data_IF_951174304365
#
_entry.id   IF_951174304365
#
_cell.length_a   1.000
_cell.length_b   1.000
_cell.length_c   1.000
_cell.angle_alpha   90.00
_cell.angle_beta   90.00
_cell.angle_gamma   90.00
#
_symmetry.space_group_name_H-M   'P 1'
#
loop_
_entity.id
_entity.type
_entity.pdbx_description
1 polymer ?
#
# COMPACT_ATOMS: atom_id res chain seq x y z
N UNK A 1 13.69 61.54 -35.04
CA UNK A 1 14.23 60.25 -34.24
C UNK A 1 13.41 59.91 -33.33
N UNK A 2 11.83 59.72 -33.53
CA UNK A 2 11.57 58.21 -34.06
C UNK A 2 12.11 57.27 -32.74
N UNK A 3 11.15 56.99 -31.52
CA UNK A 3 10.80 55.82 -30.96
C UNK A 3 9.37 55.77 -30.65
N UNK A 4 8.11 55.37 -31.31
CA UNK A 4 6.63 54.87 -30.29
C UNK A 4 6.41 53.41 -31.02
N UNK A 5 6.59 52.60 -30.48
CA UNK A 5 6.57 51.31 -30.19
C UNK A 5 5.41 50.83 -29.54
N UNK A 6 4.39 50.64 -30.01
CA UNK A 6 3.23 49.85 -29.66
C UNK A 6 2.77 49.11 -28.72
N UNK A 7 2.05 49.81 -27.96
CA UNK A 7 0.93 48.82 -26.89
C UNK A 7 1.03 47.29 -27.11
N UNK A 8 1.74 46.52 -26.47
CA UNK A 8 1.46 45.72 -26.14
C UNK A 8 1.01 45.04 -25.11
N UNK A 9 -0.41 45.38 -24.76
CA UNK A 9 -1.17 44.90 -23.95
C UNK A 9 -1.39 43.12 -24.16
N UNK A 10 -1.38 42.48 -23.31
CA UNK A 10 -1.40 41.15 -23.68
C UNK A 10 -2.42 40.74 -22.62
N UNK A 11 -4.14 41.14 -22.88
CA UNK A 11 -4.87 40.90 -21.38
C UNK A 11 -5.29 39.29 -21.61
N UNK A 12 -4.68 38.20 -21.92
CA UNK A 12 -5.58 36.90 -22.03
C UNK A 12 -3.96 36.33 -21.79
N UNK A 13 -3.59 36.89 -20.48
CA UNK A 13 -2.64 35.67 -19.52
C UNK A 13 -4.42 35.14 -18.49
N UNK A 14 -5.07 34.61 -18.79
CA UNK A 14 -5.95 33.83 -17.91
C UNK A 14 -5.44 33.23 -16.97
N UNK A 15 -4.91 33.53 -16.36
CA UNK A 15 -4.85 32.62 -14.88
C UNK A 15 -6.09 31.28 -14.42
N UNK A 16 -6.23 30.66 -15.33
CA UNK A 16 -7.05 29.55 -15.13
C UNK A 16 -6.47 29.24 -13.29
N UNK A 17 -7.25 28.96 -12.63
CA UNK A 17 -6.85 28.86 -11.08
C UNK A 17 -6.30 27.62 -11.09
N UNK A 18 -5.22 27.31 -10.35
CA UNK A 18 -4.55 26.21 -10.28
C UNK A 18 -5.93 24.89 -9.68
N UNK A 19 -6.01 24.00 -11.08
CA UNK A 19 -6.93 23.10 -10.67
C UNK A 19 -6.63 22.10 -9.08
N UNK A 20 -7.23 21.70 -7.85
CA UNK A 20 -7.22 21.58 -7.28
C UNK A 20 -6.78 19.64 -7.56
N UNK A 21 -5.65 19.67 -6.75
CA UNK A 21 -5.08 18.11 -6.63
C UNK A 21 -6.01 17.13 -7.00
N UNK A 22 -5.95 15.80 -7.89
CA UNK A 22 -6.48 14.51 -7.75
C UNK A 22 -6.01 14.18 -6.75
N UNK A 23 -6.09 13.48 -5.47
CA UNK A 23 -6.18 12.47 -4.68
C UNK A 23 -5.91 11.34 -5.21
N UNK A 24 -4.73 10.30 -5.65
CA UNK A 24 -4.63 9.41 -5.42
C UNK A 24 -4.31 8.63 -3.88
N UNK A 25 -5.20 7.41 -3.76
CA UNK A 25 -5.16 6.49 -2.31
C UNK A 25 -5.03 4.93 -2.99
N UNK A 26 -4.21 4.79 -1.77
CA UNK A 26 -3.56 3.40 -1.89
C UNK A 26 -2.92 3.24 -0.50
N UNK A 27 -3.58 1.74 -0.05
CA UNK A 27 -3.41 0.98 1.04
C UNK A 27 -1.99 -0.24 0.52
N UNK A 28 -1.02 0.37 1.55
CA UNK A 28 0.33 -0.61 1.38
C UNK A 28 0.17 -1.38 2.57
N UNK A 29 0.63 -2.87 2.53
CA UNK A 29 0.14 -3.76 2.98
C UNK A 29 1.95 -4.19 3.38
N UNK A 30 1.99 -4.56 4.57
CA UNK A 30 3.61 -5.02 5.03
C UNK A 30 3.50 -6.23 5.94
N UNK A 31 4.34 -7.20 5.65
CA UNK A 31 4.14 -8.27 6.42
C UNK A 31 5.54 -9.49 6.05
N UNK A 32 5.98 -9.99 7.31
CA UNK A 32 6.86 -10.59 7.33
C UNK A 32 7.29 -11.74 6.52
N UNK A 33 8.04 -12.46 5.76
CA UNK A 33 8.19 -13.14 5.14
C UNK A 33 8.27 -14.28 6.15
N UNK A 34 9.11 -14.36 7.06
CA UNK A 34 9.62 -15.04 7.93
C UNK A 34 8.61 -15.46 9.13
N UNK A 35 7.14 -14.79 8.98
CA UNK A 35 6.21 -15.43 10.21
C UNK A 35 5.92 -16.06 9.15
N UNK A 36 5.28 -16.01 7.80
CA UNK A 36 4.77 -16.35 6.89
C UNK A 36 4.95 -17.89 6.41
N UNK A 37 6.58 -17.94 6.57
CA UNK A 37 7.36 -19.32 6.65
C UNK A 37 6.99 -19.64 7.84
N UNK A 38 7.32 -19.77 9.30
CA UNK A 38 7.82 -20.17 10.46
C UNK A 38 6.46 -20.20 11.28
N UNK A 39 5.88 -19.60 10.99
CA UNK A 39 4.38 -20.07 11.76
C UNK A 39 3.29 -20.29 10.72
N UNK A 40 3.11 -19.66 9.68
CA UNK A 40 2.27 -20.08 8.79
C UNK A 40 2.68 -21.57 7.88
N UNK A 41 3.78 -21.97 7.71
CA UNK A 41 4.34 -22.82 6.87
C UNK A 41 4.64 -23.24 5.60
N UNK A 42 4.92 -21.37 5.43
CA UNK A 42 5.10 -21.06 4.14
C UNK A 42 4.04 -21.55 2.45
N UNK A 43 2.92 -21.38 3.17
CA UNK A 43 2.04 -21.79 2.41
C UNK A 43 1.91 -20.26 1.38
N UNK A 44 1.50 -19.94 0.76
CA UNK A 44 0.93 -18.73 -0.06
C UNK A 44 -0.15 -18.20 0.76
N UNK A 45 0.03 -16.83 0.91
CA UNK A 45 -1.02 -15.82 1.28
C UNK A 45 -1.88 -14.93 0.81
N UNK A 46 -3.17 -14.99 1.02
CA UNK A 46 -4.30 -13.45 0.26
C UNK A 46 -4.49 -12.34 0.76
N UNK A 47 -3.73 -11.11 1.02
CA UNK A 47 -4.27 -10.15 1.66
C UNK A 47 -5.23 -9.37 1.13
N UNK A 48 -6.81 -9.49 1.65
CA UNK A 48 -7.73 -8.52 1.38
C UNK A 48 -8.19 -7.16 1.84
N UNK A 49 -8.38 -6.17 0.98
CA UNK A 49 -8.57 -4.67 1.80
C UNK A 49 -9.76 -4.69 1.14
N UNK A 50 -10.44 -3.82 2.02
CA UNK A 50 -12.67 -3.95 1.60
C UNK A 50 -12.67 -2.49 2.82
N UNK A 51 -13.92 -1.87 1.50
CA UNK A 51 -14.44 -0.68 2.18
C UNK A 51 -16.00 -1.14 2.70
N UNK A 52 -15.84 -1.57 3.82
CA UNK A 52 -17.16 -1.68 4.64
C UNK A 52 -16.75 -3.28 5.12
N UNK A 53 -17.64 -3.94 5.87
CA UNK A 53 -17.68 -4.68 6.36
C UNK A 53 -17.33 -6.18 5.36
N UNK A 54 -16.36 -6.97 5.51
CA UNK A 54 -16.09 -8.33 4.94
C UNK A 54 -17.01 -9.26 5.27
N UNK A 55 -17.50 -10.40 4.20
CA UNK A 55 -18.12 -11.53 4.22
C UNK A 55 -17.81 -12.28 5.31
N UNK A 56 -18.73 -12.98 6.05
CA UNK A 56 -18.05 -14.01 7.36
C UNK A 56 -17.21 -15.09 6.93
N UNK A 57 -18.17 -16.03 5.40
CA UNK A 57 -16.91 -16.48 5.26
C UNK A 57 -16.00 -16.23 4.43
N UNK A 58 -14.52 -17.05 4.44
CA UNK A 58 -13.18 -16.87 4.13
C UNK A 58 -13.16 -16.73 2.70
N UNK A 59 -14.02 -17.79 2.09
CA UNK A 59 -14.45 -18.33 0.51
C UNK A 59 -14.99 -17.12 -0.39
N UNK A 60 -15.95 -16.69 0.30
CA UNK A 60 -16.53 -15.34 -0.26
C UNK A 60 -15.45 -14.47 -0.34
N UNK A 61 -14.67 -14.27 0.50
CA UNK A 61 -13.88 -12.89 0.32
C UNK A 61 -13.31 -11.95 -0.61
N UNK A 62 -12.74 -13.40 -1.86
CA UNK A 62 -12.18 -12.34 -3.04
C UNK A 62 -13.26 -12.26 -4.35
N UNK A 63 -14.44 -12.27 -3.90
CA UNK A 63 -16.05 -12.10 -4.46
C UNK A 63 -16.46 -11.31 -3.93
N UNK A 64 -16.34 -10.37 -3.15
CA UNK A 64 -17.21 -9.93 -1.96
C UNK A 64 -17.43 -8.33 -3.05
N UNK A 65 -18.46 -7.70 -2.83
CA UNK A 65 -18.81 -6.88 -4.28
C UNK A 65 -18.18 -5.71 -3.33
N UNK A 66 -17.87 -5.36 -2.24
CA UNK A 66 -17.05 -4.13 -1.19
C UNK A 66 -15.22 -4.43 -1.07
N UNK A 67 -15.00 -5.42 -2.02
CA UNK A 67 -13.58 -5.82 -2.12
C UNK A 67 -13.35 -4.61 -2.59
N UNK A 68 -11.46 -3.39 -2.44
CA UNK A 68 -12.05 -2.87 -3.07
C UNK A 68 -9.80 -3.32 -3.49
N UNK A 69 -9.57 -4.57 -3.35
CA UNK A 69 -8.26 -5.57 -3.98
C UNK A 69 -7.69 -6.26 -2.95
N UNK A 70 -6.65 -6.94 -3.56
CA UNK A 70 -6.01 -7.73 -2.92
C UNK A 70 -4.46 -7.30 -3.25
N UNK A 71 -3.53 -8.12 -2.04
CA UNK A 71 -2.24 -8.50 -2.61
C UNK A 71 -1.79 -10.18 -2.19
N UNK A 72 -1.16 -10.60 -3.46
CA UNK A 72 -1.04 -12.02 -3.20
C UNK A 72 0.78 -12.40 -2.92
N UNK A 73 0.76 -13.25 -1.46
CA UNK A 73 2.00 -13.91 -1.31
C UNK A 73 2.19 -15.45 -1.71
N UNK A 74 3.03 -15.37 -3.14
CA UNK A 74 3.40 -16.36 -3.37
C UNK A 74 4.51 -17.54 -1.91
N UNK A 75 3.97 -18.49 -1.63
CA UNK A 75 4.68 -19.50 -0.66
C UNK A 75 5.52 -19.92 -1.48
N UNK A 76 6.87 -20.03 -0.91
CA UNK A 76 8.40 -20.57 -1.33
C UNK A 76 8.44 -22.10 -0.54
N UNK A 77 7.51 -22.80 -1.44
CA UNK A 77 7.71 -24.15 -0.87
C UNK A 77 9.11 -24.46 -1.32
N UNK A 78 9.96 -24.56 0.28
CA UNK A 78 11.35 -24.74 0.57
C UNK A 78 11.71 -25.90 -0.57
N UNK A 79 12.85 -25.58 -1.41
CA UNK A 79 13.11 -26.22 -2.77
C UNK A 79 13.67 -27.80 -1.94
N UNK A 80 13.33 -28.79 -2.10
CA UNK A 80 13.27 -29.90 -1.42
C UNK A 80 14.43 -30.48 -0.79
N UNK A 81 14.61 -31.17 0.08
CA UNK A 81 15.52 -31.91 0.50
C UNK A 81 16.30 -31.73 2.22
N UNK A 82 16.10 -31.20 2.89
CA UNK A 82 16.53 -31.58 4.03
C UNK A 82 15.95 -32.31 5.09
N UNK A 83 16.17 -33.69 4.51
CA UNK A 83 16.02 -35.26 5.01
C UNK A 83 17.39 -35.68 4.95
N UNK A 84 18.30 -35.49 5.95
CA UNK A 84 19.65 -36.11 6.02
C UNK A 84 20.13 -37.03 5.01
N UNK A 85 21.56 -36.51 4.66
CA UNK A 85 22.52 -37.20 3.77
C UNK A 85 23.52 -36.64 3.30
N UNK A 86 24.28 -36.35 3.78
CA UNK A 86 25.54 -35.40 3.17
C UNK A 86 26.13 -35.71 1.70
N UNK A 87 26.75 -33.98 1.41
CA UNK A 87 27.86 -33.80 0.00
C UNK A 87 28.06 -33.06 -0.43
N UNK A 88 29.07 -32.09 0.28
CA UNK A 88 30.35 -31.43 -0.46
C UNK A 88 29.37 -30.62 -1.88
N UNK A 89 29.16 -28.87 -1.39
CA UNK A 89 29.36 -28.33 -2.20
C UNK A 89 29.44 -26.58 -2.16
N UNK A 90 30.93 -26.83 -1.62
CA UNK A 90 31.71 -25.50 -1.81
C UNK A 90 31.28 -23.82 -1.62
N UNK A 91 31.92 -23.76 -0.08
CA UNK A 91 32.06 -22.19 -0.33
C UNK A 91 31.67 -21.70 1.15
N UNK A 92 32.38 -22.31 2.07
CA UNK A 92 32.08 -21.64 3.46
C UNK A 92 33.35 -20.22 3.08
N UNK A 93 32.24 -19.10 3.25
CA UNK A 93 33.54 -17.94 3.81
C UNK A 93 33.40 -17.24 5.22
N UNK A 94 34.04 -17.87 5.66
CA UNK A 94 34.53 -17.20 7.23
C UNK A 94 35.29 -15.96 6.97
N UNK A 95 34.39 -14.98 7.33
CA UNK A 95 34.84 -13.59 7.76
C UNK A 95 34.21 -13.37 8.78
N UNK A 96 35.29 -14.12 10.09
CA UNK A 96 35.03 -13.60 11.39
C UNK A 96 35.78 -12.26 11.26
N UNK A 97 34.93 -11.32 12.35
CA UNK A 97 35.58 -9.79 12.56
C UNK A 97 35.04 -8.79 11.64
N UNK A 98 33.91 -8.40 12.35
CA UNK A 98 33.96 -6.68 12.51
C UNK A 98 32.27 -7.01 12.93
N UNK A 99 32.58 -6.38 14.66
CA UNK A 99 31.70 -5.95 15.29
C UNK A 99 30.85 -4.89 14.87
N UNK A 100 29.32 -5.17 15.00
CA UNK A 100 28.76 -4.24 14.32
C UNK A 100 27.16 -4.54 14.48
N UNK A 101 26.15 -4.46 15.15
CA UNK A 101 24.79 -5.05 15.63
C UNK A 101 24.15 -5.46 14.08
N UNK A 102 23.91 -6.43 13.72
CA UNK A 102 23.09 -6.39 12.04
C UNK A 102 21.43 -6.89 12.59
N UNK A 103 21.50 -5.20 12.67
CA UNK A 103 19.83 -4.97 12.71
C UNK A 103 19.22 -6.67 12.07
N UNK A 104 18.33 -7.23 12.80
CA UNK A 104 17.82 -8.39 12.33
C UNK A 104 17.00 -7.73 11.66
N UNK A 105 16.66 -7.42 10.10
CA UNK A 105 16.52 -7.78 8.91
C UNK A 105 16.01 -8.04 8.87
N UNK A 106 14.45 -9.09 9.19
CA UNK A 106 13.66 -10.07 8.78
C UNK A 106 13.16 -9.50 7.30
N UNK A 107 13.09 -10.70 6.46
CA UNK A 107 12.62 -10.42 4.98
C UNK A 107 11.64 -9.81 5.11
N UNK A 108 11.22 -8.77 4.38
CA UNK A 108 10.03 -8.36 4.25
C UNK A 108 8.87 -8.58 2.58
N UNK A 109 7.59 -8.94 2.57
CA UNK A 109 7.01 -8.79 1.40
C UNK A 109 5.94 -7.38 1.95
N UNK A 110 6.18 -6.79 0.56
CA UNK A 110 5.20 -5.56 0.30
C UNK A 110 4.16 -5.70 -0.38
N UNK A 111 2.92 -4.65 -0.87
CA UNK A 111 1.87 -4.68 -1.80
C UNK A 111 1.18 -3.40 -1.38
N UNK A 112 0.90 -3.37 -2.51
CA UNK A 112 -0.35 -1.73 -2.51
C UNK A 112 -1.33 -2.47 -3.48
N UNK A 113 -2.31 -1.30 -3.03
CA UNK A 113 -3.72 -1.94 -3.41
C UNK A 113 -4.63 -0.47 -3.37
N UNK A 114 -4.42 -0.24 -4.82
CA UNK A 114 -5.46 0.92 -5.28
C UNK A 114 -6.83 1.46 -4.37
N UNK A 115 -7.01 2.43 -3.91
CA UNK A 115 -8.48 2.58 -3.60
C UNK A 115 -9.19 3.22 -3.88
N UNK A 116 -8.72 4.54 -5.27
CA UNK A 116 -10.12 5.49 -5.60
C UNK A 116 -11.17 4.56 -6.45
N UNK A 117 -10.87 3.62 -6.77
CA UNK A 117 -12.03 3.10 -7.81
C UNK A 117 -12.94 2.44 -7.03
N UNK A 118 -12.43 1.71 -5.66
CA UNK A 118 -13.60 1.23 -4.95
C UNK A 118 -14.21 2.29 -4.03
N UNK A 119 -13.38 3.55 -3.47
CA UNK A 119 -14.06 4.80 -2.41
C UNK A 119 -15.20 5.51 -3.58
N UNK A 120 -15.38 5.67 -5.11
CA UNK A 120 -15.65 5.92 -6.22
C UNK A 120 -16.98 5.20 -6.45
N UNK A 121 -17.18 3.90 -6.16
CA UNK A 121 -17.84 2.61 -6.44
C UNK A 121 -19.04 2.85 -5.24
N UNK A 122 -18.03 2.73 -3.53
CA UNK A 122 -18.83 2.13 -2.78
C UNK A 122 -19.30 3.71 -1.18
N UNK A 123 -18.95 4.52 -1.41
CA UNK A 123 -18.48 5.52 -0.48
C UNK A 123 -19.67 6.23 -0.43
N UNK A 124 -20.01 6.98 -1.93
CA UNK A 124 -21.15 7.65 -1.82
C UNK A 124 -20.43 9.26 -2.05
N UNK A 125 -18.81 9.45 -1.59
CA UNK A 125 -18.50 10.48 -1.61
C UNK A 125 -18.64 11.03 -3.36
N UNK A 126 -18.09 12.49 -2.92
CA UNK A 126 -18.59 13.61 -4.06
C UNK A 126 -16.69 13.99 -4.66
N UNK A 127 -16.13 13.49 -3.41
CA UNK A 127 -14.79 14.46 -3.34
C UNK A 127 -13.10 13.01 -3.19
N UNK A 128 -12.19 13.28 -3.45
CA UNK A 128 -11.30 12.25 -2.96
C UNK A 128 -10.21 13.48 -1.71
N UNK A 129 -10.82 14.17 -1.76
CA UNK A 129 -9.90 15.08 -0.57
C UNK A 129 -10.10 14.62 0.92
N UNK A 130 -8.58 14.48 1.29
CA UNK A 130 -7.86 14.13 2.39
C UNK A 130 -9.09 13.95 3.33
N UNK A 131 -9.82 15.55 3.44
CA UNK A 131 -10.96 16.15 4.79
C UNK A 131 -12.05 15.39 4.76
N UNK A 132 -12.66 14.24 3.74
CA UNK A 132 -13.70 13.70 3.49
C UNK A 132 -13.28 11.95 2.78
N UNK A 133 -11.85 11.64 2.63
CA UNK A 133 -11.14 10.33 2.26
C UNK A 133 -11.16 9.65 3.96
N UNK A 134 -9.98 10.38 4.20
CA UNK A 134 -9.50 10.35 5.99
C UNK A 134 -11.04 10.12 6.80
N UNK A 135 -12.12 10.85 7.36
CA UNK A 135 -12.80 9.74 8.20
C UNK A 135 -13.26 8.80 7.41
N UNK A 136 -13.88 8.59 6.38
CA UNK A 136 -14.66 7.56 5.47
C UNK A 136 -13.58 6.36 5.58
N UNK A 137 -12.49 6.37 5.34
CA UNK A 137 -11.53 5.42 5.76
C UNK A 137 -11.02 4.82 7.18
N UNK A 138 -11.67 5.44 8.09
CA UNK A 138 -10.98 5.52 9.69
C UNK A 138 -12.55 4.43 10.02
N UNK A 139 -13.83 4.36 9.36
CA UNK A 139 -14.67 4.16 9.41
C UNK A 139 -14.81 2.79 8.67
N UNK A 140 -14.75 2.52 7.26
CA UNK A 140 -14.72 1.72 6.43
C UNK A 140 -13.51 0.56 5.94
N UNK A 141 -12.33 1.08 6.19
CA UNK A 141 -11.30 0.59 5.55
C UNK A 141 -11.34 -0.85 6.34
N UNK A 142 -11.40 -2.19 6.65
CA UNK A 142 -11.29 -3.34 6.81
C UNK A 142 -10.46 -4.11 6.01
N UNK A 143 -9.50 -5.18 6.24
CA UNK A 143 -8.67 -5.99 5.80
C UNK A 143 -8.39 -7.47 6.49
N UNK A 144 -8.31 -8.49 5.90
CA UNK A 144 -8.63 -9.58 6.37
C UNK A 144 -7.39 -10.51 5.57
N UNK A 145 -6.63 -11.51 5.78
CA UNK A 145 -5.92 -12.93 5.65
C UNK A 145 -6.37 -13.70 5.48
N UNK A 146 -5.95 -14.59 4.50
CA UNK A 146 -6.06 -16.05 4.55
C UNK A 146 -4.82 -16.93 3.41
N UNK A 147 -4.87 -17.73 3.84
CA UNK A 147 -3.70 -19.09 3.08
C UNK A 147 -4.43 -19.42 1.35
N UNK A 148 -3.67 -19.94 0.68
CA UNK A 148 -3.75 -20.43 -0.69
C UNK A 148 -5.30 -21.60 -0.18
N UNK A 149 -5.33 -22.03 0.97
CA UNK A 149 -6.61 -23.25 1.16
C UNK A 149 -7.55 -22.30 1.60
N UNK A 150 -7.68 -20.72 1.69
CA UNK A 150 -9.08 -20.19 2.59
C UNK A 150 -8.74 -20.03 3.75
N UNK A 151 -8.31 -20.67 4.60
CA UNK A 151 -7.87 -20.46 6.05
C UNK A 151 -7.48 -19.49 6.31
N UNK A 152 -8.44 -18.81 7.41
CA UNK A 152 -7.89 -17.17 8.13
C UNK A 152 -6.68 -17.28 9.06
N UNK A 153 -5.67 -16.08 8.49
CA UNK A 153 -4.67 -15.88 9.35
C UNK A 153 -5.03 -14.52 9.60
N UNK A 154 -4.15 -14.22 10.79
CA UNK A 154 -3.58 -13.21 11.46
C UNK A 154 -2.54 -12.72 11.79
N UNK A 155 -1.58 -12.44 10.42
CA UNK A 155 -0.18 -12.54 11.35
C UNK A 155 0.03 -11.26 12.15
N UNK A 156 0.96 -11.06 12.85
CA UNK A 156 1.38 -10.04 13.87
C UNK A 156 2.17 -8.94 13.70
N UNK A 157 2.80 -9.67 12.54
CA UNK A 157 3.88 -8.45 11.73
C UNK A 157 3.18 -7.96 10.53
N UNK A 158 1.70 -7.89 10.33
CA UNK A 158 0.87 -7.29 9.80
C UNK A 158 0.94 -5.83 9.96
N UNK A 159 1.06 -5.47 8.38
CA UNK A 159 1.43 -3.52 8.97
C UNK A 159 0.28 -3.39 7.69
N UNK A 160 -0.68 -2.44 7.72
CA UNK A 160 -1.41 -1.94 6.94
C UNK A 160 -1.29 -0.65 6.75
N UNK A 161 -0.69 0.78 6.08
CA UNK A 161 -0.83 1.64 5.91
C UNK A 161 -1.42 2.64 4.50
N UNK A 162 -2.10 3.55 4.63
CA UNK A 162 -3.03 4.29 3.95
C UNK A 162 -1.75 5.51 3.41
N UNK A 163 -1.63 5.45 2.35
CA UNK A 163 -0.91 6.88 1.39
C UNK A 163 -1.95 7.81 0.39
N UNK A 164 -2.15 8.93 0.44
CA UNK A 164 -2.24 9.45 -0.24
C UNK A 164 -1.20 10.35 -1.61
N UNK A 165 -1.42 10.60 -2.51
CA UNK A 165 -0.38 11.31 -3.31
C UNK A 165 -1.02 11.82 -3.67
N UNK A 166 -1.00 13.35 -3.97
CA UNK A 166 -1.43 14.41 -4.83
C UNK A 166 -0.89 14.61 -6.20
N UNK A 167 -1.67 14.35 -7.20
CA UNK A 167 -1.68 14.43 -8.64
C UNK A 167 -2.12 15.51 -9.44
N UNK A 168 -1.39 16.36 -10.34
CA UNK A 168 -1.61 17.34 -10.87
C UNK A 168 -1.29 17.00 -12.51
N UNK A 169 -2.16 18.03 -12.84
CA UNK A 169 -2.12 17.64 -14.39
C UNK A 169 -1.33 19.00 -15.00
N UNK A 170 -0.36 19.25 -15.13
CA UNK A 170 0.13 20.68 -16.16
C UNK A 170 -0.35 20.52 -17.20
N UNK A 171 -0.05 22.11 -17.60
CA UNK A 171 -0.77 22.71 -19.12
C UNK A 171 -0.06 21.68 -20.21
N UNK A 172 -0.86 20.90 -21.06
CA UNK A 172 -0.25 20.21 -22.49
C UNK A 172 0.39 19.16 -21.43
N UNK A 173 0.27 18.80 -20.68
CA UNK A 173 0.75 17.46 -20.12
C UNK A 173 -0.31 16.23 -20.38
N UNK A 174 0.21 15.34 -20.74
CA UNK A 174 -0.71 13.98 -20.87
C UNK A 174 -0.88 12.77 -19.90
N UNK A 175 -0.06 13.01 -19.29
CA UNK A 175 -0.15 12.05 -17.70
C UNK A 175 -0.11 13.23 -16.60
N UNK A 176 -0.28 12.76 -15.51
CA UNK A 176 -0.41 13.14 -13.94
C UNK A 176 1.09 13.34 -13.34
N UNK A 177 1.49 14.20 -13.05
CA UNK A 177 2.65 14.47 -12.13
C UNK A 177 2.01 13.98 -10.53
N UNK A 178 2.88 12.99 -10.19
CA UNK A 178 2.82 12.90 -8.68
C UNK A 178 3.63 13.89 -8.12
N UNK A 179 2.84 14.47 -7.08
CA UNK A 179 3.23 15.34 -5.56
C UNK A 179 4.24 14.55 -4.67
N UNK A 180 4.13 15.54 -4.17
CA UNK A 180 4.96 14.55 -2.39
C UNK A 180 3.80 13.54 -1.80
N UNK A 181 4.40 12.30 -1.60
CA UNK A 181 3.43 11.22 -1.12
C UNK A 181 3.42 11.69 0.14
N UNK A 182 1.67 11.60 1.12
CA UNK A 182 1.39 11.54 2.57
C UNK A 182 1.52 9.84 2.88
N UNK A 183 1.71 10.08 3.93
CA UNK A 183 1.53 8.78 4.75
C UNK A 183 0.44 9.24 6.49
N UNK A 184 -1.05 8.18 5.95
CA UNK A 184 -1.69 8.55 6.74
C UNK A 184 -2.13 7.36 7.91
N UNK A 185 -0.86 7.36 9.03
CA UNK A 185 -0.92 6.40 9.38
C UNK A 185 -2.13 6.15 10.70
N UNK A 186 -2.45 7.34 11.23
CA UNK A 186 -4.38 7.39 11.76
C UNK A 186 -5.44 6.77 11.35
N UNK A 187 -5.73 6.31 9.94
CA UNK A 187 -6.52 5.70 9.33
C UNK A 187 -6.26 4.23 10.37
N UNK A 188 -5.60 3.26 10.04
CA UNK A 188 -5.40 2.08 10.55
C UNK A 188 -4.75 1.91 11.91
N UNK A 189 -4.18 2.83 13.01
CA UNK A 189 -3.52 3.06 14.45
C UNK A 189 -4.32 2.27 15.54
N UNK A 190 -3.92 1.84 16.19
CA UNK A 190 -4.39 0.64 16.97
C UNK A 190 -5.65 0.19 16.87
N UNK A 191 -5.77 -0.37 15.13
CA UNK A 191 -6.27 -1.83 14.89
C UNK A 191 -5.58 -2.77 14.50
N UNK A 192 -5.90 -4.29 15.09
CA UNK A 192 -4.85 -5.53 14.97
C UNK A 192 -4.23 -5.70 13.28
N UNK A 193 -2.97 -5.25 13.05
CA UNK A 193 -2.42 -5.37 11.71
C UNK A 193 -2.38 -4.60 11.00
N UNK A 194 -2.63 -2.75 11.50
CA UNK A 194 -2.30 -1.61 11.66
C UNK A 194 -1.21 -0.93 12.04
N UNK A 195 -1.52 0.38 11.23
CA UNK A 195 0.07 1.19 11.59
C UNK A 195 0.62 1.28 13.08
N UNK A 196 1.81 1.06 13.33
CA UNK A 196 2.05 0.84 14.73
C UNK A 196 2.61 2.32 15.26
N UNK A 197 2.38 3.44 14.32
CA UNK A 197 3.02 5.38 14.11
C UNK A 197 1.68 6.12 14.57
N UNK A 198 1.36 6.75 15.69
CA UNK A 198 -0.09 7.64 15.79
C UNK A 198 0.11 8.73 15.23
N UNK A 199 1.22 8.98 13.89
CA UNK A 199 1.50 10.61 14.02
C UNK A 199 1.23 10.26 12.39
N UNK A 200 0.56 10.84 11.38
CA UNK A 200 0.48 11.11 9.91
C UNK A 200 1.87 11.86 9.56
N UNK A 201 1.99 11.74 8.37
CA UNK A 201 3.88 12.19 7.60
C UNK A 201 2.93 12.49 6.58
N UNK A 202 3.02 14.08 6.42
CA UNK A 202 2.06 14.75 5.50
C UNK A 202 3.30 15.81 5.01
#
# INVERSE_FOLDING_TARGET
MADDPTTNCNPHATSTPPRDPLWEWTARIHISKDELRDVYGGSGATFCIFLGAPPEDPKEWLLAPNLAGSHHVLGNSGGGGARGGGAHGYGARHSAGHGGGAARGGSINEGFVHLNAAISRHSGLHSFDPEVVVPYLKRELEWRAQKTDTTPIEPDSLEVVVFATPLTFPPGGMFPVPGERRQYNTITYGRKGGSQDAEDKL
#
